data_IF_746010213797
#
_entry.id   IF_746010213797
#
_cell.length_a   1.000
_cell.length_b   1.000
_cell.length_c   1.000
_cell.angle_alpha   90.00
_cell.angle_beta   90.00
_cell.angle_gamma   90.00
#
_symmetry.space_group_name_H-M   'P 1'
#
loop_
_entity.id
_entity.type
_entity.pdbx_description
1 polymer ?
#
# COMPACT_ATOMS: atom_id res chain seq x y z
N UNK A 1 23.95 -20.51 -11.29
CA UNK A 1 24.09 -19.13 -11.28
C UNK A 1 22.67 -17.89 -11.08
N UNK A 2 22.15 -18.61 -12.44
CA UNK A 2 20.72 -17.39 -12.32
C UNK A 2 20.16 -16.98 -11.16
N UNK A 3 19.57 -17.82 -10.58
CA UNK A 3 19.04 -18.14 -9.23
C UNK A 3 19.35 -16.67 -8.67
N UNK A 4 20.89 -16.75 -8.25
CA UNK A 4 21.60 -16.15 -7.30
C UNK A 4 21.64 -14.83 -7.49
N UNK A 5 21.82 -14.43 -9.07
CA UNK A 5 22.07 -13.07 -9.74
C UNK A 5 20.68 -12.37 -9.69
N UNK A 6 19.22 -13.37 -10.03
CA UNK A 6 18.63 -12.61 -9.87
C UNK A 6 17.31 -12.16 -8.56
N UNK A 7 18.04 -12.92 -7.00
CA UNK A 7 18.39 -12.51 -6.08
C UNK A 7 18.81 -11.41 -5.72
N UNK A 8 20.21 -11.19 -6.13
CA UNK A 8 21.18 -9.83 -5.58
C UNK A 8 20.37 -8.76 -6.63
N UNK A 9 20.26 -9.18 -7.85
CA UNK A 9 19.00 -7.52 -8.98
C UNK A 9 17.83 -7.13 -7.92
N UNK A 10 16.76 -7.89 -7.37
CA UNK A 10 16.05 -8.03 -6.07
C UNK A 10 16.65 -7.07 -5.35
N UNK A 11 17.47 -7.55 -4.39
CA UNK A 11 17.65 -7.07 -2.99
C UNK A 11 18.79 -5.74 -3.70
N UNK A 12 19.07 -5.68 -4.48
CA UNK A 12 19.78 -4.13 -5.23
C UNK A 12 18.89 -2.97 -5.47
N UNK A 13 17.90 -3.58 -5.86
CA UNK A 13 16.24 -2.67 -6.34
C UNK A 13 15.22 -2.50 -5.06
N UNK A 14 15.41 -3.33 -3.86
CA UNK A 14 14.64 -3.15 -2.87
C UNK A 14 15.21 -2.46 -1.77
N UNK A 15 16.56 -2.13 -1.49
CA UNK A 15 17.56 -1.25 -1.02
C UNK A 15 17.55 0.09 -1.54
N UNK A 16 17.41 -0.01 -2.68
CA UNK A 16 17.13 1.57 -3.41
C UNK A 16 15.95 2.27 -3.10
N UNK A 17 14.99 1.26 -2.89
CA UNK A 17 13.60 1.73 -2.22
C UNK A 17 13.31 2.19 -0.76
N UNK A 18 13.69 0.83 0.11
CA UNK A 18 14.13 1.21 1.44
C UNK A 18 14.94 1.89 1.74
N UNK A 19 15.81 2.88 1.38
CA UNK A 19 16.25 4.22 1.69
C UNK A 19 15.28 5.40 1.28
N UNK A 20 14.19 5.12 0.60
CA UNK A 20 13.35 6.30 0.52
C UNK A 20 12.32 6.50 1.72
N UNK A 21 11.83 5.12 2.24
CA UNK A 21 10.86 5.05 3.20
C UNK A 21 11.39 5.17 4.92
N UNK A 22 11.47 6.20 5.08
CA UNK A 22 11.88 6.56 6.74
C UNK A 22 11.07 5.66 7.75
N UNK A 23 12.12 5.17 8.47
CA UNK A 23 11.33 4.35 9.11
C UNK A 23 11.10 2.53 9.20
N UNK A 24 10.92 2.47 7.63
CA UNK A 24 10.85 1.05 7.12
C UNK A 24 11.75 0.02 8.12
N UNK A 25 13.36 0.20 8.08
CA UNK A 25 14.11 -0.38 8.52
C UNK A 25 13.62 -0.42 10.39
N UNK A 26 12.93 0.15 10.92
CA UNK A 26 12.52 0.06 12.05
C UNK A 26 10.90 -0.77 12.26
N UNK A 27 10.60 -0.61 11.84
CA UNK A 27 8.87 -1.24 11.69
C UNK A 27 9.17 -2.33 11.29
N UNK A 28 9.91 -2.76 9.82
CA UNK A 28 9.77 -4.24 9.38
C UNK A 28 10.13 -5.14 10.54
N UNK A 29 10.40 -4.72 11.71
CA UNK A 29 11.02 -6.20 12.95
C UNK A 29 9.41 -6.69 12.83
N UNK A 30 8.17 -6.09 12.79
CA UNK A 30 7.04 -6.37 13.41
C UNK A 30 6.48 -7.38 12.03
N UNK A 31 6.96 -7.48 10.82
CA UNK A 31 6.57 -8.19 9.74
C UNK A 31 7.28 -9.91 10.23
N UNK A 32 6.11 -10.66 9.54
CA UNK A 32 7.43 -11.53 9.62
C UNK A 32 8.25 -11.85 9.11
N UNK A 33 9.25 -12.56 9.19
CA UNK A 33 10.58 -12.23 8.21
C UNK A 33 10.17 -13.31 7.18
N UNK A 34 9.50 -13.91 6.62
CA UNK A 34 9.31 -14.77 5.24
C UNK A 34 8.53 -13.71 4.35
N UNK A 35 7.91 -13.20 5.09
CA UNK A 35 6.49 -12.15 4.37
C UNK A 35 7.64 -10.85 3.60
N UNK A 36 8.65 -10.78 3.95
CA UNK A 36 9.78 -9.06 4.17
C UNK A 36 9.74 -9.06 2.69
N UNK A 37 10.44 -9.79 1.80
CA UNK A 37 11.15 -9.40 0.33
C UNK A 37 9.75 -9.49 -0.32
N UNK A 38 8.66 -9.82 0.59
CA UNK A 38 7.34 -9.75 -0.81
C UNK A 38 6.42 -8.71 -0.65
N UNK A 39 6.96 -8.52 0.58
CA UNK A 39 5.68 -6.93 1.32
C UNK A 39 6.57 -5.88 0.55
N UNK A 40 8.30 -5.82 0.71
CA UNK A 40 8.99 -4.79 0.39
C UNK A 40 8.57 -5.17 -1.44
N UNK A 41 8.68 -5.79 -2.37
CA UNK A 41 8.29 -5.79 -3.12
C UNK A 41 6.81 -5.19 -4.15
N UNK A 42 5.71 -6.11 -3.12
CA UNK A 42 4.88 -4.91 -3.43
C UNK A 42 4.69 -4.09 -2.99
N UNK A 43 4.96 -3.27 -2.30
CA UNK A 43 5.18 -1.19 -1.76
C UNK A 43 6.05 -0.67 -2.68
N UNK A 44 7.23 -1.80 -2.93
CA UNK A 44 8.07 -0.73 -4.35
C UNK A 44 7.56 -1.07 -5.72
N UNK A 45 6.17 -1.99 -6.04
CA UNK A 45 5.91 -1.78 -6.92
C UNK A 45 5.11 -0.65 -7.38
N UNK A 46 3.61 -0.61 -5.84
CA UNK A 46 2.99 0.76 -6.37
C UNK A 46 3.68 2.10 -6.36
N UNK A 47 4.44 2.15 -5.51
CA UNK A 47 5.97 3.04 -5.39
C UNK A 47 5.99 4.12 -6.85
N UNK A 48 6.44 2.54 -7.59
CA UNK A 48 6.56 2.91 -9.02
C UNK A 48 6.04 3.45 -9.75
N UNK A 49 4.67 2.78 -9.69
CA UNK A 49 3.58 3.27 -10.77
C UNK A 49 3.00 4.75 -10.03
N UNK A 50 3.49 5.29 -8.83
CA UNK A 50 2.69 6.34 -8.17
C UNK A 50 3.60 7.31 -8.64
N UNK A 51 5.13 6.82 -8.64
CA UNK A 51 6.11 8.21 -9.48
C UNK A 51 6.04 8.36 -10.59
N UNK A 52 5.75 7.05 -11.79
CA UNK A 52 5.91 6.93 -12.93
C UNK A 52 4.11 8.02 -13.47
N UNK A 53 2.66 7.77 -12.19
CA UNK A 53 2.09 8.31 -12.52
C UNK A 53 2.12 10.18 -12.60
N UNK A 54 3.02 10.68 -11.22
CA UNK A 54 2.91 11.59 -10.60
C UNK A 54 4.37 12.55 -10.81
N UNK A 55 5.04 11.56 -10.36
CA UNK A 55 6.16 11.99 -10.49
C UNK A 55 6.76 13.08 -11.91
N UNK A 56 7.63 14.39 -11.63
CA UNK A 56 8.20 15.33 -12.57
C UNK A 56 7.13 16.32 -12.98
N UNK A 57 7.90 17.30 -14.04
CA UNK A 57 6.67 18.11 -14.30
C UNK A 57 5.98 17.57 -15.67
N UNK A 58 6.92 16.92 -16.67
CA UNK A 58 6.14 16.46 -17.87
C UNK A 58 5.93 14.79 -17.49
N UNK A 59 4.89 14.59 -18.13
CA UNK A 59 3.80 13.11 -17.96
C UNK A 59 4.64 12.31 -18.91
N UNK A 60 5.10 12.68 -20.03
CA UNK A 60 5.57 11.81 -21.60
C UNK A 60 6.65 10.99 -20.71
N UNK A 61 7.48 11.01 -19.90
CA UNK A 61 8.18 9.65 -19.85
C UNK A 61 7.43 8.45 -18.45
N UNK A 62 6.55 9.38 -17.83
CA UNK A 62 5.70 8.53 -16.64
C UNK A 62 4.58 7.66 -17.74
N UNK A 63 3.63 8.36 -18.01
CA UNK A 63 3.35 7.41 -19.02
C UNK A 63 3.95 6.04 -20.13
N UNK A 64 4.94 6.53 -21.06
CA UNK A 64 6.04 5.44 -21.41
C UNK A 64 6.44 4.37 -20.27
N UNK A 65 6.52 4.55 -19.21
CA UNK A 65 6.82 3.66 -17.90
C UNK A 65 5.60 2.83 -17.41
N UNK A 66 4.72 3.24 -17.43
CA UNK A 66 3.35 2.83 -16.76
C UNK A 66 2.83 2.09 -17.76
N UNK A 67 2.71 2.17 -19.45
CA UNK A 67 2.49 1.55 -20.64
C UNK A 67 3.52 -0.04 -20.13
N UNK A 68 4.90 0.18 -20.27
CA UNK A 68 5.93 -0.56 -20.23
C UNK A 68 5.37 -1.68 -19.00
N UNK A 69 4.79 -1.30 -17.84
CA UNK A 69 4.48 -1.68 -16.62
C UNK A 69 3.35 -2.64 -17.49
N UNK A 70 2.59 -2.17 -17.67
CA UNK A 70 1.31 -2.99 -18.30
C UNK A 70 1.76 -4.01 -19.27
N UNK A 71 2.36 -3.93 -20.05
CA UNK A 71 3.38 -5.34 -20.89
C UNK A 71 4.03 -6.13 -19.90
N UNK A 72 4.77 -5.83 -19.02
CA UNK A 72 5.44 -6.36 -17.75
C UNK A 72 4.59 -7.19 -16.56
N UNK A 73 3.69 -7.17 -16.34
CA UNK A 73 2.32 -7.09 -15.90
C UNK A 73 1.53 -8.92 -16.64
N UNK A 74 1.40 -8.38 -17.82
CA UNK A 74 0.75 -8.94 -18.96
C UNK A 74 1.90 -10.11 -19.22
N UNK A 75 3.01 -10.09 -19.20
CA UNK A 75 3.98 -10.78 -19.12
C UNK A 75 4.20 -11.92 -17.91
N UNK A 76 4.27 -11.21 -16.85
CA UNK A 76 3.87 -12.01 -15.28
C UNK A 76 2.83 -13.20 -15.38
N UNK A 77 1.53 -12.46 -16.31
CA UNK A 77 0.20 -13.21 -16.12
C UNK A 77 0.57 -14.73 -16.91
N UNK A 78 1.88 -14.66 -17.93
CA UNK A 78 2.07 -15.90 -18.94
C UNK A 78 3.58 -16.45 -18.52
N UNK A 79 4.12 -15.71 -17.11
CA UNK A 79 5.31 -16.34 -16.87
C UNK A 79 6.36 -15.95 -16.94
N UNK A 80 6.75 -15.20 -17.77
CA UNK A 80 7.32 -14.17 -18.34
C UNK A 80 7.68 -12.87 -17.27
N UNK A 81 8.56 -12.71 -16.86
CA UNK A 81 9.70 -11.92 -16.22
C UNK A 81 11.05 -11.15 -16.59
N UNK A 82 11.33 -9.54 -16.88
CA UNK A 82 11.94 -8.72 -17.62
C UNK A 82 12.75 -8.08 -15.84
N UNK A 83 11.29 -7.77 -15.32
CA UNK A 83 11.51 -6.93 -14.00
C UNK A 83 12.06 -7.67 -12.47
N UNK A 84 13.09 -6.71 -11.51
CA UNK A 84 13.81 -7.85 -10.49
C UNK A 84 12.62 -7.89 -9.81
N UNK A 85 11.54 -6.83 -9.39
CA UNK A 85 10.64 -7.21 -8.77
C UNK A 85 9.53 -9.16 -9.09
N UNK A 86 9.71 -9.03 -10.64
CA UNK A 86 8.87 -10.20 -10.62
C UNK A 86 9.96 -11.40 -10.25
N UNK A 87 11.04 -11.17 -9.31
CA UNK A 87 11.49 -12.53 -9.21
C UNK A 87 10.54 -12.97 -7.33
N UNK A 88 9.99 -11.66 -6.97
CA UNK A 88 9.41 -12.20 -5.39
C UNK A 88 7.82 -12.11 -5.83
N UNK A 89 7.39 -11.41 -6.86
CA UNK A 89 5.62 -11.45 -7.13
C UNK A 89 5.09 -12.43 -8.18
N UNK A 90 5.85 -12.57 -9.51
CA UNK A 90 5.28 -12.90 -10.30
C UNK A 90 5.00 -14.45 -9.72
N UNK A 91 5.07 -15.25 -9.48
CA UNK A 91 4.91 -16.56 -9.28
C UNK A 91 3.79 -16.49 -7.95
N UNK A 92 3.15 -15.97 -7.59
CA UNK A 92 2.04 -15.17 -6.73
C UNK A 92 0.65 -15.66 -7.21
N UNK A 93 -0.59 -15.91 -6.74
CA UNK A 93 -1.72 -16.26 -7.32
C UNK A 93 -2.44 -14.88 -7.39
N UNK A 94 -1.73 -13.72 -8.33
CA UNK A 94 -2.76 -12.54 -8.33
C UNK A 94 -2.60 -13.12 -9.97
N UNK A 95 -4.24 -11.94 -9.94
CA UNK A 95 -4.55 -11.91 -11.72
C UNK A 95 -3.91 -10.38 -12.07
N UNK A 96 -2.49 -10.75 -12.41
CA UNK A 96 -1.74 -9.60 -13.50
C UNK A 96 -2.08 -8.93 -14.22
N UNK A 97 -2.80 -9.40 -15.14
CA UNK A 97 -3.24 -9.22 -16.29
C UNK A 97 -4.70 -8.42 -15.74
N UNK A 98 -5.58 -8.45 -14.93
CA UNK A 98 -6.60 -7.17 -14.42
C UNK A 98 -5.58 -6.20 -13.35
N UNK A 99 -4.69 -6.42 -13.39
CA UNK A 99 -4.36 -5.60 -12.48
C UNK A 99 -3.51 -4.42 -13.80
N UNK A 100 -2.54 -4.58 -15.12
CA UNK A 100 -2.27 -4.64 -15.36
C UNK A 100 -3.58 -3.39 -16.39
N UNK A 101 -4.47 -3.52 -16.12
CA UNK A 101 -5.72 -3.00 -17.02
C UNK A 101 -6.26 -1.74 -15.92
N UNK A 102 -6.03 -2.20 -14.30
CA UNK A 102 -6.26 -0.93 -13.69
C UNK A 102 -4.80 -0.23 -13.96
N UNK A 103 -3.87 0.16 -14.04
CA UNK A 103 -3.06 0.91 -14.33
C UNK A 103 -3.52 1.65 -15.17
N UNK A 104 -4.39 1.63 -16.14
CA UNK A 104 -4.56 2.39 -16.84
C UNK A 104 -5.06 4.12 -16.99
N UNK A 105 -5.82 4.12 -15.40
CA UNK A 105 -6.79 5.30 -14.91
C UNK A 105 -5.58 6.28 -14.36
N UNK A 106 -4.39 5.77 -14.25
CA UNK A 106 -2.84 6.62 -14.21
C UNK A 106 -2.93 7.57 -14.87
N UNK A 107 -2.93 7.09 -16.67
CA UNK A 107 -2.86 8.17 -17.71
C UNK A 107 -3.74 9.29 -17.48
N UNK A 108 -4.51 9.51 -16.57
CA UNK A 108 -5.48 11.04 -16.52
C UNK A 108 -5.19 11.38 -14.90
N UNK A 109 -3.39 12.27 -15.07
CA UNK A 109 -3.08 12.47 -14.11
C UNK A 109 -3.69 13.98 -13.33
N UNK A 110 -3.98 14.85 -14.73
CA UNK A 110 -4.97 15.74 -14.08
C UNK A 110 -6.23 15.60 -13.17
N UNK A 111 -6.98 14.52 -13.76
CA UNK A 111 -7.71 13.91 -12.50
C UNK A 111 -7.51 13.71 -11.47
N UNK A 112 -5.83 13.24 -11.07
CA UNK A 112 -5.83 12.54 -9.84
C UNK A 112 -5.07 13.77 -8.49
N UNK A 113 -4.85 15.35 -9.33
CA UNK A 113 -4.20 16.36 -8.76
C UNK A 113 -5.48 17.47 -8.54
N UNK A 114 -6.61 17.04 -8.82
CA UNK A 114 -7.42 17.88 -8.42
C UNK A 114 -8.20 18.05 -6.78
N UNK A 115 -8.99 17.51 -6.41
CA UNK A 115 -9.11 16.84 -5.30
C UNK A 115 -9.31 15.36 -4.23
N UNK A 116 -9.81 15.12 -2.79
CA UNK A 116 -9.75 14.67 -2.54
C UNK A 116 -10.44 13.22 -3.12
N UNK A 117 -11.94 13.65 -3.09
CA UNK A 117 -12.93 12.80 -3.72
C UNK A 117 -12.85 12.56 -5.37
N UNK A 118 -12.06 13.37 -6.45
CA UNK A 118 -11.98 13.37 -7.31
C UNK A 118 -11.08 12.16 -7.65
N UNK A 119 -10.22 12.29 -7.00
CA UNK A 119 -8.96 11.56 -6.43
C UNK A 119 -9.43 10.37 -6.39
N UNK A 120 -10.41 9.97 -5.27
CA UNK A 120 -10.73 8.70 -5.05
C UNK A 120 -11.48 7.87 -5.93
N UNK A 121 -12.52 8.83 -6.63
CA UNK A 121 -13.39 8.23 -8.14
C UNK A 121 -12.85 7.88 -8.87
N UNK A 122 -11.67 8.86 -9.40
CA UNK A 122 -10.81 8.34 -10.49
C UNK A 122 -9.95 7.09 -10.11
N UNK A 123 -9.28 6.99 -9.03
CA UNK A 123 -8.26 5.50 -8.72
C UNK A 123 -8.99 4.55 -8.47
N UNK A 124 -10.71 4.31 -8.11
CA UNK A 124 -11.07 3.18 -7.87
C UNK A 124 -10.61 1.99 -8.77
N UNK A 125 -11.11 2.05 -9.65
CA UNK A 125 -10.36 1.10 -10.75
C UNK A 125 -9.41 0.11 -10.33
N UNK A 126 -8.06 1.67 -10.11
CA UNK A 126 -6.83 0.40 -9.93
C UNK A 126 -7.06 0.06 -8.32
N UNK A 127 -7.48 0.49 -7.65
CA UNK A 127 -7.57 0.46 -6.59
C UNK A 127 -7.96 -0.64 -5.91
N UNK A 128 -9.25 -1.11 -6.39
CA UNK A 128 -10.08 -2.42 -6.73
C UNK A 128 -8.85 -3.51 -7.46
N UNK A 129 -8.24 -3.20 -8.33
CA UNK A 129 -7.34 -3.89 -8.71
C UNK A 129 -6.51 -4.41 -7.82
N UNK A 130 -5.45 -3.54 -7.01
CA UNK A 130 -4.70 -3.33 -6.16
C UNK A 130 -5.24 -4.33 -4.50
N UNK A 131 -5.86 -3.91 -4.37
CA UNK A 131 -6.81 -4.80 -2.87
C UNK A 131 -7.08 -6.25 -3.20
N UNK A 132 -8.24 -6.43 -4.36
CA UNK A 132 -8.00 -8.06 -4.57
C UNK A 132 -6.19 -8.30 -5.07
N UNK A 133 -5.09 -7.80 -5.26
CA UNK A 133 -3.79 -8.60 -5.70
C UNK A 133 -3.02 -8.52 -3.89
N UNK A 134 -3.52 -7.72 -3.29
CA UNK A 134 -2.91 -7.61 -2.13
C UNK A 134 -3.34 -8.43 -1.14
N UNK A 135 -4.90 -8.84 -1.16
CA UNK A 135 -5.71 -9.90 -0.59
C UNK A 135 -4.90 -11.60 -1.04
N UNK A 136 -4.26 -11.60 -2.21
CA UNK A 136 -4.38 -12.70 -2.98
C UNK A 136 -2.56 -12.89 -2.63
N UNK A 137 -1.77 -11.96 -2.12
CA UNK A 137 -0.47 -11.89 -2.12
C UNK A 137 -0.20 -12.19 -0.31
N UNK A 138 -1.98 -12.30 0.34
CA UNK A 138 -1.97 -12.23 2.04
C UNK A 138 -3.20 -13.69 2.23
N UNK A 139 -2.85 -14.61 1.82
CA UNK A 139 -4.38 -15.64 1.50
C UNK A 139 -5.41 -14.93 3.48
N UNK A 140 -6.45 -15.15 3.75
CA UNK A 140 -6.61 -15.03 5.08
C UNK A 140 -6.78 -13.04 5.50
N UNK A 141 -6.12 -12.37 4.74
CA UNK A 141 -6.33 -11.12 5.17
C UNK A 141 -7.24 -10.45 4.11
N UNK A 142 -7.74 -9.57 4.33
CA UNK A 142 -8.68 -8.67 3.63
C UNK A 142 -8.31 -7.32 3.75
N UNK A 143 -8.43 -6.85 2.38
CA UNK A 143 -8.43 -5.38 1.86
C UNK A 143 -9.54 -4.52 1.12
N UNK A 144 -10.37 -3.56 1.98
CA UNK A 144 -11.35 -2.93 1.06
C UNK A 144 -10.45 -2.01 0.09
N UNK A 145 -11.55 -2.16 -1.25
CA UNK A 145 -11.44 -1.17 -2.37
C UNK A 145 -11.06 0.44 -1.26
N UNK A 146 -11.59 0.69 -0.63
CA UNK A 146 -11.57 1.99 -0.08
C UNK A 146 -10.66 2.36 1.03
N UNK A 147 -10.14 1.30 1.41
CA UNK A 147 -9.11 1.24 2.44
C UNK A 147 -7.74 1.79 1.36
N UNK A 148 -7.89 1.10 0.25
CA UNK A 148 -6.87 0.95 -0.88
C UNK A 148 -6.66 2.45 -1.24
N UNK A 149 -7.96 2.94 -1.83
CA UNK A 149 -7.93 4.30 -2.18
C UNK A 149 -7.47 5.18 -1.55
N UNK A 150 -7.99 5.63 -0.28
CA UNK A 150 -7.23 5.96 1.02
C UNK A 150 -5.88 6.28 1.07
N UNK A 151 -4.77 4.62 1.50
CA UNK A 151 -3.75 4.89 1.32
C UNK A 151 -2.96 4.95 -0.30
N UNK A 152 -3.71 4.93 -1.00
CA UNK A 152 -3.00 5.61 -2.17
C UNK A 152 -2.65 7.11 -2.62
N UNK A 153 -4.15 8.08 -1.86
CA UNK A 153 -4.05 9.12 -2.00
C UNK A 153 -3.42 9.35 -0.95
N UNK A 154 -3.13 8.79 0.29
CA UNK A 154 -2.26 9.38 0.97
C UNK A 154 -0.64 9.45 0.74
N UNK A 155 -0.50 8.26 -0.51
CA UNK A 155 0.91 8.46 -0.96
C UNK A 155 1.18 9.68 -1.75
N UNK A 156 0.18 9.45 -2.71
CA UNK A 156 0.18 10.48 -3.43
C UNK A 156 0.39 12.46 -2.93
N UNK A 157 -0.28 12.26 -1.39
CA UNK A 157 -0.45 13.58 -0.94
C UNK A 157 1.03 13.46 -0.03
N UNK A 158 1.71 12.95 0.50
CA UNK A 158 2.93 12.89 0.94
C UNK A 158 4.20 13.16 0.21
N UNK A 159 4.12 13.02 -1.03
CA UNK A 159 5.25 13.57 -2.34
C UNK A 159 4.49 14.82 -3.14
N UNK A 160 3.77 15.27 -2.33
CA UNK A 160 3.51 16.74 -2.79
C UNK A 160 2.64 17.18 -3.65
N UNK A 161 1.31 16.73 -3.51
CA UNK A 161 0.33 16.44 -4.63
C UNK A 161 -0.54 17.45 -4.07
N UNK A 162 -0.89 17.12 -2.62
CA UNK A 162 -1.59 18.53 -1.69
C UNK A 162 -1.97 18.33 -0.44
N UNK A 163 -1.36 19.48 0.20
CA UNK A 163 -1.45 19.59 1.90
C UNK A 163 -2.43 19.78 2.09
N UNK A 164 -3.33 20.24 1.71
CA UNK A 164 -5.24 20.66 1.83
C UNK A 164 -5.86 19.34 2.32
N UNK A 165 -5.87 18.06 1.17
CA UNK A 165 -6.00 17.15 1.47
C UNK A 165 -6.19 16.27 2.94
N UNK A 166 -4.97 16.42 3.48
CA UNK A 166 -3.63 15.46 4.29
C UNK A 166 -4.38 15.46 5.97
N UNK A 167 -5.69 16.67 5.79
CA UNK A 167 -6.44 16.24 7.16
C UNK A 167 -7.88 15.55 6.95
N UNK A 168 -8.34 15.91 5.19
CA UNK A 168 -9.48 14.45 4.89
C UNK A 168 -8.87 13.27 5.07
N UNK A 169 -7.89 13.01 4.45
CA UNK A 169 -7.09 11.73 4.78
C UNK A 169 -6.89 11.24 5.79
N UNK A 170 -6.64 11.94 6.54
CA UNK A 170 -6.36 11.74 8.29
C UNK A 170 -7.87 11.26 9.26
N UNK A 171 -9.11 11.64 8.98
CA UNK A 171 -10.31 11.60 9.39
C UNK A 171 -10.72 10.39 8.74
N UNK A 172 -10.17 10.46 7.73
CA UNK A 172 -10.78 8.87 7.40
C UNK A 172 -10.09 7.41 6.89
N UNK A 173 -8.66 7.96 7.73
CA UNK A 173 -7.99 6.49 8.04
C UNK A 173 -8.45 5.36 8.04
N UNK A 174 -7.96 4.38 7.14
CA UNK A 174 -8.47 2.66 7.24
C UNK A 174 -8.10 2.39 8.93
N UNK A 175 -8.68 1.30 9.41
CA UNK A 175 -8.59 0.63 10.43
C UNK A 175 -7.89 -0.08 9.69
N UNK A 176 -6.55 -0.55 10.05
CA UNK A 176 -6.07 -1.88 9.77
C UNK A 176 -5.66 -2.73 10.06
N UNK A 177 -6.90 -3.08 10.63
CA UNK A 177 -7.39 -4.63 11.58
C UNK A 177 -7.07 -6.20 10.81
N UNK A 178 -7.81 -5.85 9.63
CA UNK A 178 -7.85 -7.37 8.73
C UNK A 178 -6.71 -7.22 7.52
N UNK A 179 -5.75 -6.22 7.33
CA UNK A 179 -4.86 -6.31 6.40
C UNK A 179 -3.59 -7.60 6.74
N UNK A 180 -2.55 -7.37 6.21
CA UNK A 180 -1.53 -8.04 6.62
C UNK A 180 -0.68 -7.35 7.63
N UNK A 181 0.32 -8.26 8.53
CA UNK A 181 1.26 -7.72 9.05
C UNK A 181 2.29 -6.64 8.56
N UNK A 182 2.62 -6.73 7.18
CA UNK A 182 3.29 -5.50 6.34
C UNK A 182 2.59 -4.14 5.65
N UNK A 183 1.04 -4.14 5.84
CA UNK A 183 0.48 -3.47 5.23
C UNK A 183 0.17 -2.44 6.84
N UNK A 184 -0.15 -2.94 7.56
CA UNK A 184 -0.35 -2.45 8.79
C UNK A 184 0.75 -1.33 9.19
N UNK A 185 2.18 -2.05 8.89
CA UNK A 185 3.26 -1.22 9.53
C UNK A 185 3.69 -0.21 8.40
N UNK A 186 3.16 -0.36 7.00
CA UNK A 186 3.27 1.00 6.06
C UNK A 186 2.18 1.72 6.22
N UNK A 187 0.90 1.69 6.92
CA UNK A 187 0.00 2.62 6.86
C UNK A 187 0.15 3.31 7.93
N UNK A 188 0.94 2.64 9.53
CA UNK A 188 1.02 2.95 10.46
C UNK A 188 2.74 4.35 10.38
N UNK A 189 3.21 3.77 9.34
CA UNK A 189 4.47 4.82 9.16
C UNK A 189 3.67 6.70 8.16
N UNK A 190 2.99 5.79 7.34
CA UNK A 190 2.07 6.84 6.54
C UNK A 190 1.08 7.98 7.18
N UNK A 191 0.77 7.49 8.28
CA UNK A 191 -0.46 7.89 8.79
C UNK A 191 0.28 9.17 9.81
N UNK A 192 1.58 8.56 10.38
CA UNK A 192 2.83 9.54 10.92
C UNK A 192 3.11 10.06 10.19
N UNK A 193 3.69 10.04 9.18
CA UNK A 193 3.96 10.79 8.17
C UNK A 193 2.80 11.89 7.71
N UNK A 194 1.86 11.88 7.26
CA UNK A 194 0.85 12.99 7.21
C UNK A 194 0.83 13.90 8.31
N UNK A 195 0.25 12.97 9.55
CA UNK A 195 0.43 14.06 10.57
C UNK A 195 1.99 14.89 11.11
N UNK A 196 2.86 14.53 10.55
CA UNK A 196 4.41 15.49 10.53
C UNK A 196 3.95 16.55 9.70
N UNK A 197 3.45 16.69 8.64
CA UNK A 197 3.08 17.50 7.45
C UNK A 197 2.72 18.90 8.39
N UNK A 198 1.68 18.95 9.41
CA UNK A 198 1.59 20.12 10.09
C UNK A 198 2.28 20.86 11.03
N UNK A 199 3.63 19.69 11.68
CA UNK A 199 4.30 19.70 12.51
C UNK A 199 5.42 20.90 12.02
N UNK A 200 5.14 22.57 12.32
CA UNK A 200 6.50 23.60 12.17
C UNK A 200 7.66 22.67 12.89
N UNK A 201 7.29 21.57 13.50
CA UNK A 201 8.57 21.18 14.62
C UNK A 201 9.91 20.91 13.94
N UNK A 202 11.52 21.71 14.21
CA UNK A 202 12.43 20.81 13.72
C UNK A 202 13.14 19.95 14.28
N UNK A 203 12.76 19.21 15.36
CA UNK A 203 12.49 18.36 16.20
C UNK A 203 12.68 16.84 15.46
N UNK A 204 13.31 16.56 13.80
CA UNK A 204 13.46 15.50 13.42
C UNK A 204 14.84 14.88 14.31
N UNK A 205 14.90 14.39 15.36
CA UNK A 205 15.83 13.94 15.83
C UNK A 205 15.75 12.40 16.61
N UNK A 206 16.42 12.08 17.83
CA UNK A 206 16.51 10.63 18.31
C UNK A 206 15.46 10.30 18.42
N UNK A 207 13.93 11.05 18.83
CA UNK A 207 13.17 10.51 19.29
C UNK A 207 12.31 9.77 18.04
N UNK A 208 12.09 10.33 17.06
CA UNK A 208 11.94 9.68 15.87
C UNK A 208 11.68 8.34 16.00
N UNK A 209 13.00 7.65 15.62
CA UNK A 209 12.80 6.22 15.57
C UNK A 209 12.21 5.39 17.03
N UNK A 210 11.93 6.13 17.98
CA UNK A 210 11.03 6.00 19.17
C UNK A 210 9.65 5.86 18.85
N UNK A 211 9.19 7.22 17.98
CA UNK A 211 8.04 7.18 17.37
C UNK A 211 7.76 6.16 16.63
N UNK A 212 8.26 5.69 15.23
CA UNK A 212 8.06 4.79 14.68
C UNK A 212 7.89 3.11 15.40
N UNK A 213 9.10 2.94 16.28
CA UNK A 213 8.90 1.74 17.07
C UNK A 213 7.42 1.54 17.84
N UNK A 214 6.94 2.92 18.65
CA UNK A 214 5.69 2.78 19.28
C UNK A 214 4.62 2.70 18.46
N UNK A 215 4.36 3.62 17.19
CA UNK A 215 3.50 3.09 15.79
C UNK A 215 3.93 2.16 15.25
N UNK A 216 4.60 1.11 15.56
CA UNK A 216 4.66 -0.34 14.64
C UNK A 216 3.63 -1.25 15.75
N UNK A 217 4.57 -0.95 17.33
CA UNK A 217 4.18 -1.87 18.00
C UNK A 217 2.66 -1.84 18.39
N UNK A 218 1.74 -0.60 18.12
CA UNK A 218 0.23 -0.41 18.61
C UNK A 218 -0.23 -0.65 17.38
N UNK A 219 0.19 -0.83 16.12
CA UNK A 219 0.07 -1.45 15.08
C UNK A 219 -0.03 -2.97 14.96
N UNK A 220 0.98 -3.65 15.38
CA UNK A 220 1.22 -5.45 15.92
C UNK A 220 -0.18 -5.30 16.62
N UNK A 221 -0.16 -4.56 18.06
CA UNK A 221 -0.90 -5.37 19.00
C UNK A 221 -2.21 -5.16 18.46
N UNK A 222 -2.94 -4.51 17.84
CA UNK A 222 -4.20 -3.47 17.83
C UNK A 222 -4.66 -5.09 16.54
N UNK A 223 -3.88 -6.06 16.40
CA UNK A 223 -4.38 -7.00 15.61
C UNK A 223 -4.10 -8.69 16.18
N UNK A 224 -4.11 -8.47 17.59
CA UNK A 224 -4.06 -9.61 18.53
C UNK A 224 -5.27 -9.27 19.30
N UNK A 225 -6.29 -8.41 19.46
CA UNK A 225 -6.88 -8.17 20.09
C UNK A 225 -8.32 -8.61 19.33
N UNK A 226 -8.97 -9.70 19.57
CA UNK A 226 -10.54 -10.09 19.12
C UNK A 226 -11.52 -8.77 19.17
N UNK A 227 -11.85 -8.23 18.38
CA UNK A 227 -12.60 -7.25 18.77
C UNK A 227 -14.17 -8.35 19.61
N UNK A 228 -13.77 -8.26 20.54
CA UNK A 228 -15.12 -8.84 21.81
C UNK A 228 -16.61 -8.36 21.02
N UNK A 229 -17.64 -9.24 20.70
CA UNK A 229 -18.62 -9.55 20.17
C UNK A 229 -19.74 -8.44 19.81
N UNK A 230 -20.14 -8.04 18.59
CA UNK A 230 -21.47 -7.65 18.37
C UNK A 230 -22.14 -8.65 18.88
N UNK A 231 -22.80 -8.94 19.96
CA UNK A 231 -23.87 -10.18 20.57
C UNK A 231 -24.69 -10.08 19.37
N UNK A 232 -24.99 -10.70 18.50
CA UNK A 232 -26.56 -10.84 18.38
C UNK A 232 -26.88 -11.27 19.45
N UNK A 233 -28.37 -10.76 20.08
CA UNK A 233 -29.52 -10.77 20.80
C UNK A 233 -29.93 -11.57 19.69
N UNK A 234 -29.99 -13.07 20.20
CA UNK A 234 -31.46 -13.67 19.87
C UNK A 234 -32.49 -12.94 20.71
N UNK A 235 -33.44 -12.56 20.26
CA UNK A 235 -34.72 -12.45 21.02
C UNK A 235 -35.29 -14.12 21.17
N UNK A 236 -35.46 -14.43 22.47
CA UNK A 236 -36.52 -15.72 22.39
C UNK A 236 -37.98 -14.82 22.63
N UNK A 237 -38.83 -15.10 21.44
CA UNK A 237 -40.22 -14.80 21.60
C UNK A 237 -40.87 -16.00 22.41
N UNK A 238 -41.04 -15.75 23.80
CA UNK A 238 -41.90 -16.50 24.80
C UNK A 238 -42.93 -16.83 23.97
N UNK A 239 -43.44 -16.90 23.40
CA UNK A 239 -45.31 -17.54 22.64
C UNK A 239 -45.83 -18.02 24.37
N UNK A 240 -46.68 -17.35 24.83
CA UNK A 240 -47.71 -17.96 25.64
C UNK A 240 -48.96 -18.04 24.66
N UNK A 241 -49.41 -18.91 24.64
CA UNK A 241 -50.69 -19.56 24.02
C UNK A 241 -51.88 -19.88 25.18
N UNK A 242 -52.80 -19.87 24.88
CA UNK A 242 -54.14 -19.78 25.97
C UNK A 242 -53.96 -21.08 26.62
#
# INVERSE_FOLDING_TARGET
MAVTADAADLRSFLDKWCAQWPGWDVVQVFVPLPERDMAMAWFALLEEWRQAALGGDDPVPGLAKLAWWQEELRGWARGARRHPLGTALQRQSVDWAGLADGLSVWRHRDRLQDDARTFAEAIMPFAQAAATAESALWPGRDVSTSDMSTWLLAQAVLHGQSTAVADEVLVHWPGAGRASAARRQWAALKHSALRGLHATSRRRGRLQALRWLWSGWRAARNAALPRSGQGGGVRIDTMRGP
#
